data_IF_309187212545
#
_entry.id   IF_309187212545
#
_cell.length_a   1.000
_cell.length_b   1.000
_cell.length_c   1.000
_cell.angle_alpha   90.00
_cell.angle_beta   90.00
_cell.angle_gamma   90.00
#
_symmetry.space_group_name_H-M   'P 1'
#
loop_
_entity.id
_entity.type
_entity.pdbx_description
1 polymer ?
#
# COMPACT_ATOMS: atom_id res chain seq x y z
N UNK A 1 -27.93 -47.97 -8.15
CA UNK A 1 -27.15 -46.86 -7.20
C UNK A 1 -26.25 -46.65 -6.94
N UNK A 2 -24.62 -47.54 -7.26
CA UNK A 2 -23.65 -47.37 -6.73
C UNK A 2 -23.03 -46.41 -8.39
N UNK A 3 -23.24 -46.66 -9.54
CA UNK A 3 -22.62 -46.02 -10.59
C UNK A 3 -22.98 -44.09 -10.82
N UNK A 4 -24.27 -44.01 -9.90
CA UNK A 4 -25.13 -42.86 -9.80
C UNK A 4 -24.34 -42.06 -8.57
N UNK A 5 -24.29 -43.10 -7.80
CA UNK A 5 -23.25 -42.63 -6.31
C UNK A 5 -21.91 -42.03 -6.78
N UNK A 6 -21.08 -43.08 -7.80
CA UNK A 6 -19.93 -42.64 -8.32
C UNK A 6 -19.82 -41.42 -9.01
N UNK A 7 -20.65 -41.32 -9.89
CA UNK A 7 -20.51 -40.03 -10.79
C UNK A 7 -20.63 -38.52 -9.69
N UNK A 8 -21.38 -38.66 -8.96
CA UNK A 8 -21.87 -37.68 -7.87
C UNK A 8 -20.94 -37.21 -6.80
N UNK A 9 -20.18 -37.96 -6.69
CA UNK A 9 -18.72 -38.29 -5.87
C UNK A 9 -17.52 -37.70 -6.69
N UNK A 10 -17.44 -38.17 -7.87
CA UNK A 10 -16.54 -37.35 -8.96
C UNK A 10 -16.90 -36.25 -8.80
N UNK A 11 -17.75 -35.50 -9.70
CA UNK A 11 -18.21 -34.30 -10.08
C UNK A 11 -17.66 -33.26 -8.70
N UNK A 12 -17.95 -33.75 -7.86
CA UNK A 12 -17.81 -32.81 -6.48
C UNK A 12 -16.29 -32.87 -5.92
N UNK A 13 -15.77 -34.11 -6.52
CA UNK A 13 -14.30 -33.83 -5.93
C UNK A 13 -13.41 -32.90 -7.42
N UNK A 14 -14.64 -32.84 -8.67
CA UNK A 14 -13.59 -32.31 -9.76
C UNK A 14 -13.77 -30.42 -9.53
N UNK A 15 -15.55 -30.45 -8.94
CA UNK A 15 -15.52 -28.59 -8.39
C UNK A 15 -14.31 -28.24 -7.45
N UNK A 16 -14.61 -29.32 -6.46
CA UNK A 16 -13.54 -28.55 -5.35
C UNK A 16 -11.89 -28.74 -6.16
N UNK A 17 -11.50 -29.26 -6.62
CA UNK A 17 -10.02 -29.29 -7.38
C UNK A 17 -10.25 -28.06 -8.25
N UNK A 18 -11.25 -28.51 -8.89
CA UNK A 18 -11.65 -26.82 -9.67
C UNK A 18 -11.19 -25.57 -8.87
N UNK A 19 -11.78 -25.48 -8.33
CA UNK A 19 -12.27 -23.81 -6.83
C UNK A 19 -11.11 -24.19 -5.92
N UNK A 20 -10.17 -24.73 -5.97
CA UNK A 20 -8.64 -24.54 -5.51
C UNK A 20 -7.93 -24.36 -6.62
N UNK A 21 -7.56 -24.99 -7.91
CA UNK A 21 -6.97 -24.70 -8.83
C UNK A 21 -7.11 -22.79 -8.46
N UNK A 22 -8.58 -22.11 -8.75
CA UNK A 22 -9.36 -20.91 -9.14
C UNK A 22 -8.11 -20.00 -8.23
N UNK A 23 -8.44 -20.37 -7.15
CA UNK A 23 -7.94 -19.93 -5.62
C UNK A 23 -6.30 -19.64 -5.74
N UNK A 24 -5.64 -21.00 -5.96
CA UNK A 24 -4.55 -20.82 -6.18
C UNK A 24 -3.68 -19.86 -7.14
N UNK A 25 -4.70 -19.62 -8.61
CA UNK A 25 -4.48 -19.16 -9.66
C UNK A 25 -4.21 -17.72 -9.13
N UNK A 26 -5.36 -17.12 -8.47
CA UNK A 26 -5.36 -15.82 -7.98
C UNK A 26 -4.42 -15.28 -7.43
N UNK A 27 -3.80 -16.23 -6.13
CA UNK A 27 -2.66 -16.17 -5.18
C UNK A 27 -1.51 -16.24 -6.32
N UNK A 28 -1.17 -16.69 -7.07
CA UNK A 28 0.25 -16.68 -7.98
C UNK A 28 0.14 -15.56 -8.94
N UNK A 29 -1.18 -14.91 -9.21
CA UNK A 29 -1.46 -13.90 -9.92
C UNK A 29 -1.34 -12.90 -9.57
N UNK A 30 -1.05 -11.97 -8.45
CA UNK A 30 -0.77 -11.08 -7.48
C UNK A 30 0.80 -10.74 -7.18
N UNK A 31 1.94 -11.12 -8.19
CA UNK A 31 3.11 -10.83 -8.23
C UNK A 31 3.60 -9.64 -6.92
N UNK A 32 4.24 -10.34 -5.92
CA UNK A 32 5.20 -9.96 -4.45
C UNK A 32 6.59 -9.95 -5.52
N UNK A 33 7.40 -8.36 -6.01
CA UNK A 33 8.27 -7.86 -6.22
C UNK A 33 9.33 -8.65 -5.46
N UNK A 34 10.60 -9.26 -5.63
CA UNK A 34 11.58 -9.71 -5.79
C UNK A 34 12.41 -8.79 -4.88
N UNK A 35 12.67 -8.85 -3.61
CA UNK A 35 13.09 -7.73 -2.62
C UNK A 35 14.82 -7.38 -3.29
N UNK A 36 15.56 -8.39 -4.20
CA UNK A 36 16.30 -8.31 -4.82
C UNK A 36 16.67 -6.92 -5.51
N UNK A 37 15.45 -7.31 -6.78
CA UNK A 37 15.48 -6.03 -7.50
C UNK A 37 15.15 -4.90 -6.96
N UNK A 38 14.46 -4.49 -5.73
CA UNK A 38 13.82 -3.62 -5.22
C UNK A 38 14.97 -2.66 -4.69
N UNK A 39 15.58 -3.71 -3.82
CA UNK A 39 17.72 -3.13 -3.51
C UNK A 39 18.47 -2.48 -4.08
N UNK A 40 18.33 -3.13 -5.30
CA UNK A 40 19.03 -2.56 -6.71
C UNK A 40 18.50 -1.35 -7.11
N UNK A 41 17.24 -1.15 -7.46
CA UNK A 41 16.66 -0.27 -7.94
C UNK A 41 16.47 0.94 -7.30
N UNK A 42 16.30 0.68 -5.69
CA UNK A 42 16.02 1.94 -4.49
C UNK A 42 17.58 2.36 -4.43
N UNK A 43 18.31 1.37 -4.76
CA UNK A 43 19.84 1.53 -3.91
C UNK A 43 19.97 1.59 -2.33
N UNK A 44 18.97 0.85 -1.59
CA UNK A 44 19.14 0.49 -0.55
C UNK A 44 19.38 -1.08 -0.16
N UNK A 45 19.50 -1.38 1.27
CA UNK A 45 19.97 -2.53 1.48
C UNK A 45 19.26 -2.87 2.86
N UNK A 46 19.02 -4.54 3.15
CA UNK A 46 18.51 -4.93 4.36
C UNK A 46 16.78 -4.49 4.36
N UNK A 47 16.29 -4.74 3.20
CA UNK A 47 14.87 -3.92 3.03
C UNK A 47 14.01 -5.19 3.55
N UNK A 48 13.18 -5.22 4.21
CA UNK A 48 11.84 -5.95 4.43
C UNK A 48 10.58 -5.70 3.94
N UNK A 49 10.14 -6.76 3.27
CA UNK A 49 8.68 -6.44 2.58
C UNK A 49 7.33 -6.06 3.73
N UNK A 50 6.56 -5.22 3.69
CA UNK A 50 5.63 -5.16 4.54
C UNK A 50 4.08 -5.62 3.98
N UNK A 51 3.80 -5.94 2.45
CA UNK A 51 3.10 -6.28 1.49
C UNK A 51 2.33 -4.90 0.52
N UNK A 52 1.13 -5.11 0.51
CA UNK A 52 0.55 -4.63 -0.36
C UNK A 52 0.31 -3.00 -0.31
N UNK A 53 0.13 -2.11 -1.28
CA UNK A 53 -0.06 -0.65 -0.65
C UNK A 53 -0.91 -0.25 -2.05
N UNK A 54 -1.93 0.31 -1.86
CA UNK A 54 -2.93 1.28 -2.94
C UNK A 54 -2.46 2.53 -2.59
N UNK A 55 -2.12 3.20 -3.57
CA UNK A 55 -1.70 4.50 -4.10
C UNK A 55 -1.72 5.35 -5.57
N UNK A 56 -1.76 6.20 -5.88
CA UNK A 56 -1.91 6.62 -7.09
C UNK A 56 -0.10 7.94 -8.26
N UNK A 57 0.16 7.60 -7.65
CA UNK A 57 1.91 8.00 -7.61
C UNK A 57 2.28 7.28 -8.14
N UNK A 58 2.29 5.87 -8.16
CA UNK A 58 2.49 5.58 -9.19
C UNK A 58 2.03 4.81 -10.42
N UNK A 59 2.11 4.32 -11.45
CA UNK A 59 1.94 3.67 -13.38
C UNK A 59 0.88 3.26 -12.42
N UNK A 60 0.46 1.92 -11.35
CA UNK A 60 -0.69 1.85 -11.40
C UNK A 60 -1.18 1.69 -9.80
N UNK A 61 -2.53 2.04 -9.26
CA UNK A 61 -3.08 2.11 -7.98
C UNK A 61 -2.27 1.01 -6.96
N UNK A 62 -1.52 -0.37 -7.54
CA UNK A 62 -1.53 -1.47 -6.68
C UNK A 62 0.04 -1.23 -6.35
N UNK A 63 0.59 -1.46 -5.57
CA UNK A 63 1.89 -1.38 -5.59
C UNK A 63 2.32 -2.10 -4.04
N UNK A 64 3.30 -2.34 -4.16
CA UNK A 64 4.13 -3.23 -3.10
C UNK A 64 4.92 -2.29 -2.44
N UNK A 65 5.14 -2.33 -0.55
CA UNK A 65 5.87 -1.86 0.30
C UNK A 65 6.59 -2.86 1.02
N UNK A 66 8.12 -1.88 0.98
CA UNK A 66 9.61 -2.25 1.79
C UNK A 66 9.78 -1.39 2.04
N UNK A 67 10.65 -1.61 3.57
CA UNK A 67 11.06 -1.14 4.41
C UNK A 67 12.30 -0.81 5.24
N UNK A 68 12.85 -0.13 5.62
CA UNK A 68 14.42 -0.46 6.47
C UNK A 68 14.02 0.56 7.62
N UNK A 69 15.24 0.63 8.88
CA UNK A 69 15.27 1.79 9.70
C UNK A 69 14.72 2.86 9.31
N UNK A 70 15.49 3.45 7.76
CA UNK A 70 15.36 4.96 7.60
C UNK A 70 14.17 5.37 7.25
N UNK A 71 13.62 4.64 5.56
CA UNK A 71 12.68 4.63 4.98
C UNK A 71 11.97 3.57 4.45
N UNK A 72 10.40 3.97 4.12
CA UNK A 72 9.69 2.89 3.06
C UNK A 72 9.78 3.32 2.05
N UNK A 73 9.82 2.05 0.85
CA UNK A 73 9.82 1.88 -0.29
C UNK A 73 8.58 1.40 -0.67
N UNK A 74 7.96 2.28 -1.58
CA UNK A 74 7.30 2.18 -2.52
C UNK A 74 7.36 1.79 -3.81
N UNK A 75 6.94 -0.15 -4.51
CA UNK A 75 7.48 0.30 -6.17
C UNK A 75 6.15 -0.41 -6.55
N UNK A 76 6.26 -0.75 -7.82
CA UNK A 76 4.65 -1.73 -8.79
C UNK A 76 4.92 -2.73 -8.22
N UNK A 77 3.76 -3.04 -7.97
CA UNK A 77 3.82 -4.71 -7.99
C UNK A 77 3.79 -5.07 -8.75
N UNK A 78 3.88 -4.73 -10.33
CA UNK A 78 4.26 -6.03 -11.54
C UNK A 78 5.40 -5.47 -11.99
N UNK A 79 6.40 -4.82 -11.10
CA UNK A 79 8.04 -4.80 -11.60
C UNK A 79 8.38 -5.25 -12.93
N UNK A 80 8.21 -6.82 -12.46
CA UNK A 80 8.64 -8.19 -13.22
C UNK A 80 7.82 -8.16 -13.81
N UNK A 81 6.93 -7.84 -14.41
CA UNK A 81 6.20 -7.36 -15.95
C UNK A 81 6.44 -6.93 -17.36
N UNK A 82 7.84 -6.05 -16.68
CA UNK A 82 8.32 -4.96 -18.15
C UNK A 82 8.65 -3.94 -17.57
N UNK A 83 9.90 -3.88 -18.37
CA UNK A 83 10.51 -2.46 -18.04
C UNK A 83 10.20 -1.11 -17.84
N UNK A 84 8.72 -1.47 -17.98
CA UNK A 84 7.99 0.27 -17.60
C UNK A 84 7.47 0.26 -16.30
N UNK A 85 8.00 -0.65 -15.18
CA UNK A 85 7.17 -0.90 -13.84
C UNK A 85 8.35 -0.53 -13.27
N UNK A 86 9.64 -1.05 -13.89
CA UNK A 86 11.32 -0.56 -12.59
C UNK A 86 11.69 0.35 -12.76
N UNK A 87 11.03 1.75 -13.46
CA UNK A 87 11.70 2.85 -13.89
C UNK A 87 10.82 4.01 -12.62
N UNK A 88 10.14 3.20 -12.13
CA UNK A 88 9.30 4.30 -10.73
C UNK A 88 8.91 3.89 -9.39
N UNK A 89 9.55 4.90 -8.39
CA UNK A 89 9.62 4.36 -7.16
C UNK A 89 9.37 5.51 -6.36
N UNK A 90 8.89 5.46 -4.94
CA UNK A 90 8.27 6.32 -3.84
C UNK A 90 9.64 6.02 -3.04
N UNK A 91 9.80 7.16 -2.52
CA UNK A 91 10.41 7.17 -1.19
C UNK A 91 9.60 7.76 -0.02
N UNK A 92 9.75 6.93 1.31
CA UNK A 92 8.70 7.95 2.25
C UNK A 92 9.64 7.63 3.50
N UNK A 93 10.04 9.15 3.85
CA UNK A 93 11.41 9.22 5.14
C UNK A 93 10.49 9.06 6.87
N UNK A 94 11.10 8.48 7.69
CA UNK A 94 11.11 8.94 8.80
C UNK A 94 10.61 10.21 9.37
N UNK A 95 9.18 9.92 10.15
CA UNK A 95 8.62 11.16 10.27
C UNK A 95 9.65 12.30 11.17
N UNK A 96 9.11 13.33 11.16
CA UNK A 96 8.84 14.38 11.64
C UNK A 96 7.69 14.74 12.71
N UNK A 97 7.44 15.72 14.19
CA UNK A 97 6.30 15.81 14.88
C UNK A 97 5.72 16.86 14.19
N UNK A 98 4.61 17.27 14.13
CA UNK A 98 3.82 18.20 13.98
C UNK A 98 4.20 19.57 14.37
N UNK A 99 4.31 20.65 14.25
CA UNK A 99 4.60 21.84 14.46
C UNK A 99 3.12 22.33 14.38
N UNK A 100 3.50 24.17 14.89
CA UNK A 100 2.22 24.73 14.39
C UNK A 100 2.15 25.35 13.13
N UNK A 101 3.36 25.03 12.34
CA UNK A 101 3.29 25.37 11.01
C UNK A 101 2.05 24.62 10.10
N UNK A 102 1.76 23.23 10.32
CA UNK A 102 1.46 22.44 9.79
C UNK A 102 -0.11 22.42 10.30
N UNK A 103 -0.36 23.35 10.98
CA UNK A 103 -1.87 23.48 11.79
C UNK A 103 -3.04 23.42 10.15
N UNK A 104 -2.89 24.67 9.16
CA UNK A 104 -3.82 24.21 7.83
C UNK A 104 -3.77 23.48 7.28
N UNK A 105 -2.96 22.57 6.86
CA UNK A 105 -2.59 21.42 6.24
C UNK A 105 -3.85 20.68 7.26
N UNK A 106 -3.21 20.41 8.59
CA UNK A 106 -4.57 19.68 9.23
C UNK A 106 -5.60 19.64 9.08
N UNK A 107 -5.95 21.18 9.45
CA UNK A 107 -7.41 21.35 9.14
C UNK A 107 -7.66 21.22 7.77
N UNK A 108 -7.44 21.34 6.42
CA UNK A 108 -7.53 20.11 5.28
C UNK A 108 -7.87 19.60 5.43
N UNK A 109 -7.10 18.69 5.64
CA UNK A 109 -7.04 17.27 5.97
C UNK A 109 -8.90 16.54 7.10
N UNK A 110 -8.47 17.49 8.06
CA UNK A 110 -10.05 17.26 9.03
C UNK A 110 -11.34 17.80 8.05
N UNK A 111 -11.13 18.78 7.65
CA UNK A 111 -12.28 19.16 7.08
C UNK A 111 -13.20 18.55 6.06
N UNK A 112 -11.89 18.20 4.79
CA UNK A 112 -12.35 16.86 3.86
C UNK A 112 -13.30 16.15 4.42
N UNK A 113 -12.68 15.47 5.48
CA UNK A 113 -13.07 13.84 6.18
C UNK A 113 -14.14 14.34 6.73
N UNK A 114 -14.61 15.25 7.46
CA UNK A 114 -16.38 15.80 8.28
C UNK A 114 -17.17 15.46 6.96
N UNK A 115 -16.59 15.80 5.66
CA UNK A 115 -17.55 16.17 4.40
C UNK A 115 -18.30 14.86 3.83
N UNK A 116 -17.27 13.75 3.99
CA UNK A 116 -17.03 12.51 2.94
C UNK A 116 -17.58 11.36 3.44
N UNK A 117 -17.89 10.86 4.96
CA UNK A 117 -18.07 9.36 5.24
C UNK A 117 -18.41 9.73 6.94
N UNK A 118 -19.84 9.29 7.13
CA UNK A 118 -20.45 9.22 8.31
C UNK A 118 -19.90 7.59 8.88
N UNK A 119 -19.16 7.04 8.29
CA UNK A 119 -18.45 5.49 8.21
C UNK A 119 -16.84 5.66 9.32
N UNK A 120 -16.36 6.96 8.55
CA UNK A 120 -14.73 7.07 9.69
C UNK A 120 -14.88 8.13 10.70
N UNK A 121 -14.60 7.60 12.09
CA UNK A 121 -14.52 7.71 13.05
C UNK A 121 -13.04 7.86 13.52
N UNK A 122 -12.73 8.68 14.73
CA UNK A 122 -11.36 8.77 15.56
C UNK A 122 -10.24 9.12 14.64
N UNK A 123 -10.39 10.10 13.80
CA UNK A 123 -9.36 10.40 12.67
C UNK A 123 -8.22 11.14 13.70
N UNK A 124 -6.44 10.39 13.14
CA UNK A 124 -5.56 11.53 14.02
C UNK A 124 -4.68 11.46 13.26
N UNK A 125 -4.12 12.99 12.95
CA UNK A 125 -2.66 13.03 12.27
C UNK A 125 -1.62 13.11 13.13
N UNK A 126 -1.13 11.89 12.99
CA UNK A 126 0.49 11.58 14.35
C UNK A 126 1.74 12.29 13.61
N UNK A 127 1.59 12.29 12.37
CA UNK A 127 3.21 13.13 11.97
C UNK A 127 3.55 13.12 10.42
N UNK A 128 4.36 14.32 9.75
CA UNK A 128 4.65 14.48 8.96
C UNK A 128 5.85 13.42 8.07
N UNK A 129 5.97 13.22 6.93
CA UNK A 129 6.85 12.29 6.28
C UNK A 129 7.49 13.11 5.10
N UNK A 130 8.51 13.12 4.65
CA UNK A 130 8.75 13.88 3.22
C UNK A 130 8.81 12.28 2.33
N UNK A 131 8.39 12.64 1.46
CA UNK A 131 7.91 11.77 0.05
C UNK A 131 8.48 12.19 -0.92
N UNK A 132 9.79 11.54 -1.50
CA UNK A 132 10.17 12.00 -2.83
C UNK A 132 10.08 10.57 -3.79
N UNK A 133 9.66 10.90 -5.29
CA UNK A 133 8.94 10.32 -6.19
C UNK A 133 10.36 10.42 -7.53
N UNK A 134 10.82 8.95 -7.50
CA UNK A 134 11.68 8.92 -8.40
C UNK A 134 10.96 8.16 -9.80
N UNK A 135 11.18 9.01 -11.22
CA UNK A 135 11.22 8.29 -12.35
C UNK A 135 12.33 8.48 -13.18
N UNK A 136 12.93 7.07 -13.87
CA UNK A 136 13.65 6.72 -14.96
C UNK A 136 15.34 6.60 -13.65
N UNK A 137 15.12 6.66 -12.37
CA UNK A 137 16.36 6.72 -11.83
C UNK A 137 16.47 8.35 -11.45
N UNK A 138 15.94 9.49 -11.79
CA UNK A 138 15.80 10.71 -11.53
C UNK A 138 14.56 10.88 -10.75
N UNK A 139 14.99 12.06 -9.47
CA UNK A 139 13.76 12.77 -8.30
C UNK A 139 12.95 13.96 -9.49
N UNK A 140 11.76 13.04 -9.22
CA UNK A 140 10.78 13.95 -10.16
C UNK A 140 9.62 14.75 -9.29
N UNK A 141 9.79 14.41 -7.56
CA UNK A 141 8.55 15.08 -7.28
C UNK A 141 9.14 14.84 -5.58
N UNK A 142 8.83 15.94 -4.97
CA UNK A 142 8.84 15.88 -3.59
C UNK A 142 7.84 16.95 -2.70
N UNK A 143 7.09 16.11 -1.87
CA UNK A 143 6.44 16.48 -0.99
C UNK A 143 6.34 15.99 0.18
N UNK A 144 5.17 16.83 1.29
CA UNK A 144 5.29 16.36 2.58
C UNK A 144 3.65 15.68 2.52
N UNK A 145 3.97 14.42 3.25
CA UNK A 145 2.84 13.47 3.03
C UNK A 145 2.52 13.25 4.83
N UNK A 146 1.06 13.30 5.27
CA UNK A 146 0.55 13.51 6.27
C UNK A 146 0.28 12.13 6.76
N UNK A 147 1.26 11.58 8.15
CA UNK A 147 0.44 9.84 8.69
C UNK A 147 -0.70 10.49 9.49
N UNK A 148 -1.48 9.76 9.06
CA UNK A 148 -3.10 9.59 9.58
C UNK A 148 -3.18 8.03 9.72
N UNK A 149 -3.95 8.20 10.99
CA UNK A 149 -4.78 7.10 11.21
C UNK A 149 -6.19 7.34 11.23
N UNK A 150 -6.99 6.60 11.28
CA UNK A 150 -8.59 6.54 11.74
C UNK A 150 -9.42 5.11 11.75
N UNK A 151 -10.91 4.95 12.24
CA UNK A 151 -11.19 3.79 12.20
C UNK A 151 -12.40 3.65 11.13
N UNK A 152 -12.46 2.73 10.52
CA UNK A 152 -13.29 1.92 9.31
C UNK A 152 -13.75 0.98 9.87
N UNK A 153 -15.49 0.94 9.85
CA UNK A 153 -15.94 -0.63 10.19
C UNK A 153 -15.79 -1.62 11.18
N UNK A 154 -15.14 -1.00 12.21
CA UNK A 154 -14.67 -1.33 13.67
C UNK A 154 -12.85 -1.73 13.40
N UNK A 155 -12.82 -1.45 12.18
CA UNK A 155 -10.72 -1.84 12.12
C UNK A 155 -10.24 -0.58 11.97
N UNK A 156 -8.96 -0.74 12.38
CA UNK A 156 -7.79 0.65 12.42
C UNK A 156 -7.00 0.92 11.28
N UNK A 157 -6.50 1.74 10.31
CA UNK A 157 -6.31 1.99 9.17
C UNK A 157 -4.97 3.22 9.55
N UNK A 158 -4.07 2.90 8.60
CA UNK A 158 -2.97 4.24 8.38
C UNK A 158 -2.83 4.31 7.06
N UNK A 159 -2.71 5.86 7.11
CA UNK A 159 -2.86 6.36 5.33
C UNK A 159 -1.77 7.40 5.67
N UNK A 160 -0.62 7.58 4.85
CA UNK A 160 -0.06 8.46 4.18
C UNK A 160 -1.19 8.94 3.36
N UNK A 161 -1.03 10.66 3.54
CA UNK A 161 -2.20 11.61 2.59
C UNK A 161 -1.20 13.32 2.27
N UNK A 162 -1.23 13.33 1.19
CA UNK A 162 -0.86 14.94 0.57
C UNK A 162 -2.44 15.44 1.29
N UNK A 163 -2.00 16.64 1.42
CA UNK A 163 -3.58 17.81 1.97
C UNK A 163 -3.87 18.29 1.00
N UNK A 164 -3.15 18.67 -0.26
CA UNK A 164 -3.56 19.40 -1.25
C UNK A 164 -4.70 18.58 -2.16
N UNK A 165 -4.31 17.42 -2.16
CA UNK A 165 -4.87 16.70 -3.18
C UNK A 165 -5.28 15.10 -2.30
N UNK A 166 -6.65 15.31 -1.59
CA UNK A 166 -6.56 13.76 -0.51
C UNK A 166 -6.78 12.88 -1.50
N UNK A 167 -7.88 12.87 -2.49
CA UNK A 167 -8.60 11.82 -3.07
C UNK A 167 -7.55 11.05 -3.97
N UNK A 168 -6.40 11.61 -4.82
CA UNK A 168 -5.38 11.08 -5.18
C UNK A 168 -3.58 11.24 -4.76
N UNK A 169 -3.71 11.97 -3.59
CA UNK A 169 -2.24 11.72 -2.99
C UNK A 169 -2.22 11.16 -2.01
N UNK A 170 -2.51 10.01 -1.84
CA UNK A 170 -2.73 8.74 -1.07
C UNK A 170 -2.02 7.54 -1.22
N UNK A 171 -1.54 6.95 0.26
CA UNK A 171 -0.61 5.68 0.60
C UNK A 171 -1.82 5.45 1.64
N UNK A 172 -2.61 4.04 0.79
CA UNK A 172 -3.01 3.09 1.97
C UNK A 172 -2.50 1.92 2.38
N UNK A 173 -1.98 1.78 3.45
CA UNK A 173 -1.05 0.76 4.20
C UNK A 173 -2.31 -0.10 4.55
N UNK A 174 -2.61 -1.64 4.32
CA UNK A 174 -3.23 -2.64 4.59
C UNK A 174 -2.65 -2.99 5.50
N UNK A 175 -3.73 -4.40 6.10
CA UNK A 175 -3.17 -5.66 7.17
C UNK A 175 -2.14 -5.22 7.91
N UNK A 176 -1.05 -5.76 7.56
CA UNK A 176 0.49 -5.86 9.04
C UNK A 176 0.84 -4.26 8.69
N UNK A 177 1.35 -2.69 7.71
CA UNK A 177 1.46 -2.08 7.53
C UNK A 177 0.95 -0.98 8.77
N UNK A 178 -0.59 -1.38 9.36
CA UNK A 178 -0.65 -0.86 10.54
C UNK A 178 0.33 -0.53 11.81
N UNK A 179 0.00 -2.23 11.99
CA UNK A 179 0.66 -2.29 13.17
C UNK A 179 2.35 -1.64 12.93
N UNK A 180 3.12 -2.21 12.20
CA UNK A 180 4.26 -2.13 11.94
C UNK A 180 4.71 -0.56 11.98
N UNK A 181 3.80 0.08 11.25
CA UNK A 181 4.05 2.02 10.61
C UNK A 181 3.35 3.11 11.53
N UNK A 182 2.98 2.09 12.92
CA UNK A 182 2.14 3.08 13.87
C UNK A 182 3.39 4.20 14.62
N UNK A 183 4.56 3.88 14.83
CA UNK A 183 5.12 4.54 15.45
C UNK A 183 6.48 4.67 14.83
N UNK A 184 6.76 4.57 13.15
CA UNK A 184 7.05 5.20 12.06
C UNK A 184 7.55 6.63 11.86
#
# INVERSE_FOLDING_TARGET
MKKRLFIFFSSLIALLIMGYFIILFMFYYEPTPSKHNVEEMVSAKDLTDFGEVEGSYLRTPKNYGFYNKDSIYIVEQYLEKGEEYDKQYVIIEEGLELTDDDSQAINQILAKDELQTDYLSNLKVISKHRMTVYKNNEKVEESWLFKITYKYDEDYFLTFLLPENIEEGKFNFFAEGYEQFLQF
#
